data_IF_236143693641
#
_entry.id   IF_236143693641
#
_cell.length_a   1.000
_cell.length_b   1.000
_cell.length_c   1.000
_cell.angle_alpha   90.00
_cell.angle_beta   90.00
_cell.angle_gamma   90.00
#
_symmetry.space_group_name_H-M   'P 1'
#
loop_
_entity.id
_entity.type
_entity.pdbx_description
1 polymer ?
#
# COMPACT_ATOMS: atom_id res chain seq x y z
N UNK A 1 25.80 -39.14 -26.25
CA UNK A 1 25.50 -39.41 -25.08
C UNK A 1 25.72 -37.69 -24.77
N UNK A 2 24.05 -36.98 -24.43
CA UNK A 2 23.95 -35.48 -24.34
C UNK A 2 23.46 -36.09 -22.65
N UNK A 3 24.04 -35.00 -21.75
CA UNK A 3 23.74 -34.55 -20.42
C UNK A 3 22.56 -33.86 -19.97
N UNK A 4 21.85 -34.63 -19.68
CA UNK A 4 20.32 -34.05 -19.01
C UNK A 4 20.88 -32.90 -17.75
N UNK A 5 20.65 -31.44 -18.16
CA UNK A 5 20.79 -30.15 -17.59
C UNK A 5 19.51 -30.23 -16.47
N UNK A 6 19.33 -30.92 -15.49
CA UNK A 6 17.86 -30.71 -14.89
C UNK A 6 17.91 -29.01 -13.94
N UNK A 7 17.05 -28.40 -14.75
CA UNK A 7 16.70 -27.00 -14.50
C UNK A 7 15.93 -27.38 -12.52
N UNK A 8 16.32 -27.14 -11.59
CA UNK A 8 15.31 -27.05 -10.42
C UNK A 8 14.84 -25.56 -10.70
N UNK A 9 13.47 -25.31 -10.52
CA UNK A 9 12.53 -23.97 -10.79
C UNK A 9 13.03 -22.93 -8.97
N UNK A 10 13.66 -22.06 -9.36
CA UNK A 10 13.67 -20.87 -8.42
C UNK A 10 12.74 -20.48 -8.16
N UNK A 11 12.17 -21.28 -6.84
CA UNK A 11 11.11 -20.17 -6.18
C UNK A 11 11.40 -18.96 -6.06
N UNK A 12 11.09 -18.04 -6.11
CA UNK A 12 10.89 -16.75 -6.60
C UNK A 12 10.41 -16.03 -4.94
N UNK A 13 10.56 -16.15 -4.11
CA UNK A 13 10.31 -15.25 -2.66
C UNK A 13 10.35 -13.73 -2.51
N UNK A 14 8.57 -13.79 -2.83
CA UNK A 14 8.61 -12.56 -3.27
C UNK A 14 9.13 -11.40 -1.69
N UNK A 15 9.80 -10.34 -2.37
CA UNK A 15 10.02 -9.08 -1.09
C UNK A 15 8.80 -8.50 -0.18
N UNK A 16 9.30 -8.59 1.25
CA UNK A 16 7.69 -7.72 1.78
C UNK A 16 7.52 -6.36 1.28
N UNK A 17 6.03 -6.57 0.97
CA UNK A 17 5.51 -5.34 -0.02
C UNK A 17 5.16 -4.55 0.50
N UNK A 18 5.35 -3.14 -0.58
CA UNK A 18 4.85 -1.66 -0.46
C UNK A 18 3.84 -1.23 0.80
N UNK A 19 3.31 -2.35 0.99
CA UNK A 19 1.77 -2.22 1.95
C UNK A 19 2.31 -2.37 3.43
N UNK A 20 3.47 -2.69 3.58
CA UNK A 20 4.10 -2.92 5.12
C UNK A 20 3.46 -4.29 6.18
N UNK A 21 3.97 -4.59 6.99
CA UNK A 21 3.68 -5.87 7.49
C UNK A 21 3.17 -6.11 8.54
N UNK A 22 2.63 -4.88 9.41
CA UNK A 22 1.97 -4.64 10.15
C UNK A 22 0.29 -5.23 9.89
N UNK A 23 -0.53 -6.44 11.52
CA UNK A 23 -1.65 -6.83 10.74
C UNK A 23 -1.30 -8.11 9.96
N UNK A 24 -0.13 -8.30 9.10
CA UNK A 24 -0.08 -9.37 8.09
C UNK A 24 0.89 -11.29 8.79
N UNK A 25 0.12 -12.06 8.09
CA UNK A 25 1.48 -12.71 8.37
C UNK A 25 2.38 -12.75 7.20
N UNK A 26 3.37 -13.24 7.88
CA UNK A 26 4.79 -13.30 7.09
C UNK A 26 6.04 -14.18 7.67
N UNK A 27 6.40 -14.53 6.77
CA UNK A 27 7.83 -15.54 7.28
C UNK A 27 8.79 -15.44 7.42
N UNK A 28 10.07 -16.32 8.20
CA UNK A 28 11.53 -15.19 8.63
C UNK A 28 11.62 -14.72 7.59
N UNK A 29 12.15 -15.87 6.32
CA UNK A 29 12.96 -15.25 4.80
C UNK A 29 12.34 -14.27 4.34
N UNK A 30 10.54 -14.01 4.56
CA UNK A 30 9.93 -12.74 3.59
C UNK A 30 10.76 -11.25 4.21
N UNK A 31 10.88 -11.11 5.67
CA UNK A 31 11.60 -10.28 6.43
C UNK A 31 13.08 -10.04 6.41
N UNK A 32 13.88 -11.47 5.91
CA UNK A 32 15.26 -11.50 5.49
C UNK A 32 15.49 -10.63 4.28
N UNK A 33 14.42 -10.99 3.59
CA UNK A 33 14.52 -10.09 2.02
C UNK A 33 14.11 -9.14 1.88
N UNK A 34 12.85 -8.13 2.78
CA UNK A 34 12.74 -7.12 2.90
C UNK A 34 14.07 -5.91 2.30
N UNK A 35 13.38 -4.82 2.08
CA UNK A 35 14.26 -4.15 1.96
C UNK A 35 15.20 -3.29 3.12
N UNK A 36 14.72 -3.38 4.00
CA UNK A 36 14.85 -2.99 5.33
C UNK A 36 16.24 -4.09 5.66
N UNK A 37 16.37 -5.25 5.58
CA UNK A 37 17.35 -5.99 5.89
C UNK A 37 18.29 -6.50 4.73
N UNK A 38 17.54 -6.19 3.71
CA UNK A 38 18.76 -5.68 2.57
C UNK A 38 19.80 -4.73 3.13
N UNK A 39 18.95 -3.80 3.58
CA UNK A 39 20.22 -2.58 3.47
C UNK A 39 20.80 -2.70 4.33
N UNK A 40 20.54 -3.09 5.60
CA UNK A 40 20.97 -3.52 6.83
C UNK A 40 21.93 -4.73 7.21
N UNK A 41 21.98 -6.03 5.66
CA UNK A 41 22.28 -6.88 5.76
C UNK A 41 22.15 -7.64 7.37
N UNK A 42 20.37 -7.70 7.96
CA UNK A 42 20.30 -8.36 8.97
C UNK A 42 20.97 -9.81 8.79
N UNK A 43 21.30 -10.38 10.14
CA UNK A 43 21.57 -11.65 10.02
C UNK A 43 20.47 -12.52 10.01
N UNK A 44 20.61 -14.10 10.13
CA UNK A 44 20.26 -14.81 10.60
C UNK A 44 19.04 -14.49 12.33
N UNK A 45 18.22 -14.80 11.71
CA UNK A 45 16.88 -14.27 12.97
C UNK A 45 17.28 -15.61 14.13
N UNK A 46 17.00 -14.81 15.15
CA UNK A 46 17.40 -15.10 16.66
C UNK A 46 15.61 -15.27 17.03
N UNK A 47 14.80 -16.76 16.97
CA UNK A 47 13.54 -16.92 16.88
C UNK A 47 13.08 -17.72 18.22
N UNK A 48 12.71 -16.69 18.85
CA UNK A 48 11.61 -16.61 20.39
C UNK A 48 10.47 -17.01 20.52
N UNK A 49 9.63 -18.10 20.22
CA UNK A 49 8.28 -18.20 20.01
C UNK A 49 7.46 -17.02 19.45
N UNK A 50 7.12 -16.02 19.49
CA UNK A 50 6.35 -15.38 18.73
C UNK A 50 7.50 -13.96 18.30
N UNK A 51 8.29 -13.97 19.27
CA UNK A 51 9.61 -12.86 19.02
C UNK A 51 10.67 -13.07 18.10
N UNK A 52 10.71 -12.53 16.53
CA UNK A 52 11.85 -12.99 15.54
C UNK A 52 12.93 -11.74 15.94
N UNK A 53 14.03 -12.02 16.16
CA UNK A 53 14.91 -10.79 16.18
C UNK A 53 16.25 -10.92 15.13
N UNK A 54 16.25 -9.65 14.65
CA UNK A 54 16.94 -9.62 13.08
C UNK A 54 18.24 -8.80 13.91
N UNK A 55 19.55 -9.00 14.84
CA UNK A 55 20.51 -8.02 14.63
C UNK A 55 20.88 -7.78 12.97
N UNK A 56 21.44 -6.43 13.27
CA UNK A 56 22.01 -5.97 11.93
C UNK A 56 23.17 -5.20 12.42
N UNK A 57 23.39 -4.53 13.46
CA UNK A 57 25.08 -3.75 13.81
C UNK A 57 25.39 -4.59 15.69
N UNK A 58 26.00 -4.52 16.34
CA UNK A 58 26.50 -4.57 17.10
C UNK A 58 25.39 -3.69 18.36
N UNK A 59 25.24 -2.70 17.82
CA UNK A 59 24.15 -1.65 18.65
C UNK A 59 22.43 -1.68 18.14
N UNK A 60 22.25 -2.24 17.13
CA UNK A 60 20.87 -2.19 16.76
C UNK A 60 20.51 -3.57 16.44
N UNK A 61 19.10 -3.69 16.40
CA UNK A 61 18.43 -4.76 15.83
C UNK A 61 17.13 -4.82 15.58
N UNK A 62 16.56 -5.18 14.90
CA UNK A 62 14.82 -5.52 14.49
C UNK A 62 14.86 -6.51 15.11
N UNK A 63 13.30 -6.26 16.18
CA UNK A 63 12.30 -7.67 16.74
C UNK A 63 11.00 -7.34 15.71
N UNK A 64 10.47 -8.56 14.99
CA UNK A 64 9.30 -8.61 15.10
C UNK A 64 8.51 -9.69 15.99
N UNK A 65 7.26 -8.98 16.58
CA UNK A 65 6.78 -9.97 17.49
C UNK A 65 5.08 -10.06 16.82
N UNK A 66 4.69 -11.65 16.79
CA UNK A 66 3.27 -12.13 16.43
C UNK A 66 2.37 -12.26 17.05
N UNK A 67 0.85 -12.37 17.08
CA UNK A 67 0.02 -13.05 17.84
C UNK A 67 0.43 -14.07 19.00
N UNK A 68 0.91 -15.52 17.87
CA UNK A 68 1.85 -16.44 18.58
C UNK A 68 2.94 -17.19 18.20
N UNK A 69 3.37 -18.37 18.58
CA UNK A 69 4.37 -18.76 17.44
C UNK A 69 4.15 -19.91 16.29
N UNK A 70 2.97 -19.79 15.98
CA UNK A 70 2.28 -20.61 15.40
C UNK A 70 2.46 -20.19 13.73
N UNK A 71 2.45 -21.22 12.65
CA UNK A 71 2.49 -20.24 11.52
C UNK A 71 1.46 -20.06 10.96
N UNK A 72 1.28 -18.61 9.94
CA UNK A 72 0.00 -17.59 10.06
C UNK A 72 -0.45 -16.99 10.66
N UNK A 73 0.58 -16.37 11.99
CA UNK A 73 0.06 -15.52 13.01
C UNK A 73 0.55 -13.98 12.72
N UNK A 74 -0.33 -13.12 12.91
CA UNK A 74 -0.09 -11.69 12.14
C UNK A 74 1.24 -11.08 12.76
N UNK A 75 1.46 -10.68 12.46
CA UNK A 75 2.96 -9.30 13.27
C UNK A 75 2.04 -8.66 13.96
N UNK A 76 2.22 -8.28 15.32
CA UNK A 76 1.43 -7.72 16.02
C UNK A 76 2.40 -5.96 16.41
N UNK A 77 4.02 -6.26 16.02
CA UNK A 77 4.51 -5.11 16.16
C UNK A 77 5.80 -5.09 15.59
N UNK A 78 6.43 -4.22 15.33
CA UNK A 78 7.72 -4.17 14.75
C UNK A 78 8.49 -3.06 15.22
N UNK A 79 9.76 -3.90 15.81
CA UNK A 79 10.32 -2.69 16.75
C UNK A 79 11.96 -2.61 16.59
N UNK A 80 12.49 -1.65 16.54
CA UNK A 80 14.11 -1.37 16.46
C UNK A 80 14.40 -0.85 17.62
N UNK A 81 15.40 -1.81 18.31
CA UNK A 81 16.14 -1.26 19.33
C UNK A 81 17.21 -1.07 19.22
N UNK A 82 17.59 -0.28 19.81
CA UNK A 82 19.09 0.67 19.40
C UNK A 82 19.45 0.30 21.25
N UNK A 83 21.41 -0.21 21.19
CA UNK A 83 21.69 0.25 22.61
C UNK A 83 22.37 1.14 23.16
N UNK A 84 22.09 1.45 24.21
CA UNK A 84 21.60 3.04 25.09
C UNK A 84 23.61 3.47 24.85
N UNK A 85 24.59 2.56 24.95
CA UNK A 85 26.15 2.94 24.70
C UNK A 85 26.52 2.64 23.23
N UNK A 86 25.53 2.96 22.01
CA UNK A 86 25.68 3.07 20.52
C UNK A 86 24.91 3.87 20.31
N UNK A 87 24.06 5.11 20.96
CA UNK A 87 22.92 5.78 19.81
C UNK A 87 24.17 6.68 19.06
N UNK A 88 22.96 6.97 18.29
CA UNK A 88 23.31 7.93 16.69
C UNK A 88 22.56 8.57 16.21
N UNK A 89 21.85 9.61 16.97
CA UNK A 89 21.04 9.96 16.20
C UNK A 89 20.66 10.10 14.63
N UNK A 90 21.45 10.29 13.75
CA UNK A 90 21.29 10.38 12.29
C UNK A 90 21.19 9.18 12.00
N UNK A 91 22.16 8.02 12.60
CA UNK A 91 21.43 6.29 11.91
C UNK A 91 20.89 6.21 12.46
N UNK A 92 20.24 6.31 13.72
CA UNK A 92 19.06 5.66 14.40
C UNK A 92 17.36 6.46 13.99
N UNK A 93 17.59 7.72 13.46
CA UNK A 93 16.65 8.03 12.84
C UNK A 93 16.43 7.36 11.16
N UNK A 94 17.54 6.94 10.57
CA UNK A 94 17.30 6.78 8.85
C UNK A 94 16.86 5.30 9.01
N UNK A 95 17.38 4.67 10.44
CA UNK A 95 16.87 3.10 10.63
C UNK A 95 15.83 3.09 11.22
N UNK A 96 15.14 3.89 11.66
CA UNK A 96 13.73 3.98 12.49
C UNK A 96 12.86 4.14 10.75
N UNK A 97 13.16 5.02 10.61
CA UNK A 97 12.25 5.94 9.29
C UNK A 97 12.34 4.45 7.98
N UNK A 98 13.10 3.38 7.99
CA UNK A 98 13.17 2.66 6.70
C UNK A 98 12.22 1.04 7.89
N UNK A 99 12.34 1.02 9.38
CA UNK A 99 11.99 0.22 10.43
C UNK A 99 10.18 0.63 9.92
N UNK A 100 9.48 2.08 10.00
CA UNK A 100 8.53 2.31 9.37
C UNK A 100 7.88 1.86 8.35
N UNK A 101 8.89 2.06 6.99
CA UNK A 101 8.62 1.47 5.60
C UNK A 101 8.16 -0.18 5.75
N UNK A 102 9.40 -0.86 6.80
CA UNK A 102 8.67 -2.31 6.78
C UNK A 102 7.60 -2.48 7.34
N UNK A 103 7.05 -1.67 8.56
CA UNK A 103 6.30 -1.91 9.20
C UNK A 103 4.77 -1.58 8.39
N UNK A 104 4.82 -0.48 7.86
CA UNK A 104 3.46 0.34 7.57
C UNK A 104 3.30 0.44 5.88
N UNK A 105 4.80 0.14 5.12
CA UNK A 105 4.81 0.54 3.98
C UNK A 105 4.54 1.98 3.50
N UNK A 106 4.95 3.02 4.51
CA UNK A 106 5.41 4.74 4.21
C UNK A 106 5.89 4.73 5.57
N UNK A 107 6.25 6.16 5.79
CA UNK A 107 6.71 6.65 7.31
C UNK A 107 5.88 8.02 7.82
N UNK A 108 5.25 7.41 8.91
CA UNK A 108 4.39 8.52 9.29
C UNK A 108 4.93 9.30 10.61
N UNK A 109 6.02 9.34 10.93
CA UNK A 109 7.10 10.05 11.72
C UNK A 109 8.49 10.39 11.15
N UNK A 110 8.69 12.06 10.91
CA UNK A 110 10.08 11.98 10.35
C UNK A 110 10.71 13.09 10.97
N UNK A 111 10.24 12.93 12.58
CA UNK A 111 11.04 13.86 13.53
C UNK A 111 11.73 13.58 14.48
N UNK A 112 12.81 14.38 15.20
CA UNK A 112 14.01 14.03 15.64
C UNK A 112 13.44 12.81 16.38
N UNK A 113 13.86 11.77 16.84
CA UNK A 113 13.87 10.53 17.61
C UNK A 113 14.99 11.15 19.04
N UNK A 114 16.18 11.84 19.02
CA UNK A 114 16.55 12.35 20.61
C UNK A 114 15.71 12.55 21.67
N UNK A 115 14.59 12.98 21.76
CA UNK A 115 13.66 12.98 22.81
C UNK A 115 13.28 11.52 23.46
N UNK A 116 13.86 10.38 22.65
CA UNK A 116 13.74 9.15 23.20
C UNK A 116 14.53 8.86 24.08
N UNK A 117 15.76 9.37 23.55
CA UNK A 117 17.27 8.47 24.57
C UNK A 117 17.03 9.61 26.32
N UNK A 118 16.03 10.31 26.31
CA UNK A 118 15.71 10.35 27.92
C UNK A 118 14.02 10.61 28.40
N UNK A 119 14.01 9.63 28.09
CA UNK A 119 12.05 9.13 28.15
C UNK A 119 12.22 8.16 29.10
N UNK A 120 11.59 9.66 30.27
CA UNK A 120 11.06 8.70 31.74
C UNK A 120 9.94 7.87 31.48
N UNK A 121 8.89 7.60 30.80
CA UNK A 121 8.16 6.60 30.25
C UNK A 121 8.05 6.56 28.41
N UNK A 122 7.38 6.09 28.26
CA UNK A 122 6.92 5.61 26.65
C UNK A 122 5.95 6.98 26.22
N UNK A 123 6.66 7.19 24.98
CA UNK A 123 5.95 8.34 24.66
C UNK A 123 5.58 8.02 23.16
N UNK A 124 4.35 8.74 22.65
CA UNK A 124 3.84 8.56 21.51
C UNK A 124 4.37 9.09 20.56
N UNK A 125 4.95 9.06 19.10
CA UNK A 125 5.45 9.84 18.56
C UNK A 125 4.38 10.35 17.69
N UNK A 126 3.71 9.24 17.29
CA UNK A 126 2.81 9.40 16.30
C UNK A 126 1.46 8.47 16.70
N UNK A 127 0.11 8.89 17.03
CA UNK A 127 -0.87 8.04 17.03
C UNK A 127 -1.88 7.70 15.91
N UNK A 128 -2.35 6.59 16.14
CA UNK A 128 -3.15 6.35 14.81
C UNK A 128 -2.86 6.42 13.97
N UNK A 129 -1.28 6.29 12.97
CA UNK A 129 -0.74 6.57 11.31
C UNK A 129 -2.28 5.89 10.46
N UNK A 130 -2.56 5.07 10.60
CA UNK A 130 -3.74 4.00 9.92
C UNK A 130 -4.26 3.26 10.69
N UNK A 131 -4.99 2.81 9.91
CA UNK A 131 -6.25 1.77 11.02
C UNK A 131 -5.37 0.15 11.20
N UNK A 132 -4.54 0.25 10.76
CA UNK A 132 -4.13 -1.36 11.65
C UNK A 132 -2.57 -1.44 12.15
N UNK A 133 -2.72 -0.01 12.86
CA UNK A 133 -1.28 0.34 14.08
C UNK A 133 -2.37 1.43 15.09
N UNK A 134 -1.98 1.14 16.11
CA UNK A 134 -2.64 2.00 17.46
C UNK A 134 -1.67 3.43 17.23
N UNK A 135 -0.90 2.95 17.13
CA UNK A 135 1.00 4.18 17.44
C UNK A 135 2.10 3.78 17.14
N UNK A 136 2.92 4.62 16.82
CA UNK A 136 4.06 4.52 16.63
C UNK A 136 4.74 5.19 17.63
N UNK A 137 5.91 4.87 19.10
CA UNK A 137 6.27 4.53 20.34
C UNK A 137 8.03 4.53 20.27
N UNK A 138 8.20 5.41 21.10
CA UNK A 138 9.54 4.83 22.30
C UNK A 138 9.48 5.06 23.47
N UNK A 139 10.42 4.36 23.88
CA UNK A 139 10.70 3.74 25.75
C UNK A 139 12.44 3.69 25.47
N UNK A 140 12.66 4.26 26.82
CA UNK A 140 14.16 4.26 27.14
C UNK A 140 13.86 3.03 28.19
N UNK A 141 14.84 2.12 27.92
CA UNK A 141 14.98 0.68 28.74
C UNK A 141 16.24 0.90 29.40
N UNK A 142 16.70 0.14 30.48
CA UNK A 142 17.67 0.47 30.91
C UNK A 142 19.33 -0.03 30.33
N UNK A 143 19.01 -0.77 29.11
CA UNK A 143 20.13 -0.87 28.21
C UNK A 143 19.73 -0.49 26.47
N UNK A 144 19.08 -0.37 26.49
CA UNK A 144 18.17 0.18 25.29
C UNK A 144 17.03 1.38 24.78
N UNK A 145 17.17 1.88 23.60
CA UNK A 145 16.03 2.83 23.15
C UNK A 145 15.21 2.09 22.18
N UNK A 146 14.07 1.46 22.49
CA UNK A 146 13.21 0.56 21.66
C UNK A 146 12.11 2.09 21.01
N UNK A 147 11.87 1.51 19.53
CA UNK A 147 10.98 2.43 18.61
C UNK A 147 10.04 1.51 18.34
N UNK A 148 8.90 1.28 18.33
CA UNK A 148 8.04 0.56 17.91
C UNK A 148 6.61 0.89 17.37
N UNK A 149 6.59 0.25 16.24
CA UNK A 149 4.93 0.62 15.88
C UNK A 149 4.11 -0.84 15.76
N UNK A 150 2.97 -0.81 16.83
CA UNK A 150 2.30 -1.47 17.47
C UNK A 150 1.19 -1.30 16.56
N UNK A 151 0.20 -2.57 16.30
CA UNK A 151 -1.17 -3.39 16.00
C UNK A 151 -2.10 -2.15 16.31
N UNK A 152 -3.44 -2.65 15.50
CA UNK A 152 -4.51 -1.48 16.43
C UNK A 152 -5.08 -3.13 16.87
N UNK A 153 -5.62 -3.02 18.18
CA UNK A 153 -6.21 -4.20 18.43
C UNK A 153 -7.51 -4.90 18.00
N UNK A 154 -8.14 -3.48 17.55
CA UNK A 154 -9.85 -3.54 16.91
C UNK A 154 -9.52 -4.14 15.29
N UNK A 155 -8.34 -3.75 15.06
CA UNK A 155 -7.58 -4.07 13.55
C UNK A 155 -7.52 -5.61 13.73
N UNK A 156 -7.01 -5.87 14.81
CA UNK A 156 -6.07 -7.38 14.91
C UNK A 156 -7.58 -8.65 15.30
N UNK A 157 -8.52 -7.79 16.01
CA UNK A 157 -9.75 -8.81 16.09
C UNK A 157 -10.51 -8.76 14.80
N UNK A 158 -10.56 -7.71 13.53
CA UNK A 158 -11.23 -8.13 12.70
C UNK A 158 -10.30 -9.63 11.80
N UNK A 159 -11.39 -10.67 11.98
CA UNK A 159 -10.83 -11.47 11.17
C UNK A 159 -10.54 -11.39 9.85
N UNK A 160 -9.36 -11.59 9.61
CA UNK A 160 -8.35 -11.46 8.47
C UNK A 160 -8.91 -12.39 7.29
N UNK A 161 -9.32 -11.55 6.30
CA UNK A 161 -10.15 -12.49 5.22
C UNK A 161 -8.73 -13.60 5.29
N UNK A 162 -9.84 -14.57 5.10
CA UNK A 162 -9.24 -16.20 5.24
C UNK A 162 -7.91 -16.11 4.02
N UNK A 163 -6.46 -16.87 4.20
CA UNK A 163 -5.95 -16.99 3.02
C UNK A 163 -6.69 -17.30 2.04
N UNK A 164 -6.84 -16.33 1.48
CA UNK A 164 -7.73 -17.26 0.16
C UNK A 164 -6.94 -18.33 -0.96
N UNK A 165 -7.55 -19.78 -0.85
CA UNK A 165 -7.10 -20.79 -2.11
C UNK A 165 -6.67 -20.27 -3.61
N UNK A 166 -5.33 -19.95 -3.25
CA UNK A 166 -4.54 -19.54 -4.42
C UNK A 166 -5.52 -20.45 -5.78
N UNK A 167 -6.84 -20.11 -6.66
CA UNK A 167 -6.31 -20.18 -7.76
C UNK A 167 -5.75 -19.95 -8.56
N UNK A 168 -4.78 -21.47 -9.35
CA UNK A 168 -3.29 -20.60 -10.14
C UNK A 168 -3.68 -20.31 -11.52
N UNK A 169 -3.04 -19.04 -11.32
CA UNK A 169 -3.07 -17.84 -12.43
C UNK A 169 -2.66 -16.83 -12.89
N UNK A 170 -2.26 -16.21 -13.41
CA UNK A 170 -2.33 -14.87 -13.46
C UNK A 170 -2.92 -13.89 -13.38
N UNK A 171 -3.18 -13.14 -12.56
CA UNK A 171 -4.18 -12.10 -12.43
C UNK A 171 -4.58 -10.79 -13.95
N UNK A 172 -5.79 -11.08 -14.06
CA UNK A 172 -6.12 -10.06 -14.96
C UNK A 172 -6.81 -9.28 -14.79
N UNK A 173 -7.57 -8.34 -15.67
CA UNK A 173 -8.32 -7.86 -15.34
C UNK A 173 -9.42 -8.69 -16.73
N UNK A 174 -10.81 -8.67 -15.80
CA UNK A 174 -11.98 -9.53 -16.88
C UNK A 174 -12.82 -8.36 -17.69
N UNK A 175 -13.58 -7.36 -16.91
CA UNK A 175 -14.54 -6.63 -17.33
C UNK A 175 -14.15 -5.23 -16.50
N UNK A 176 -14.17 -4.39 -17.25
CA UNK A 176 -14.18 -2.80 -16.38
C UNK A 176 -15.15 -1.84 -17.19
N UNK A 177 -15.74 -0.97 -16.02
CA UNK A 177 -16.77 -0.40 -16.82
C UNK A 177 -17.18 0.92 -15.68
N UNK A 178 -17.64 2.15 -16.15
CA UNK A 178 -18.38 3.20 -15.61
C UNK A 178 -19.90 2.60 -15.02
N UNK A 179 -19.77 2.67 -13.95
CA UNK A 179 -21.32 2.18 -13.21
C UNK A 179 -22.48 3.01 -12.82
N UNK A 180 -21.53 4.41 -12.12
CA UNK A 180 -22.57 5.24 -11.07
C UNK A 180 -21.55 6.44 -11.82
N UNK A 181 -22.31 7.75 -11.51
CA UNK A 181 -21.86 9.21 -11.41
C UNK A 181 -23.09 9.92 -10.89
N UNK A 182 -22.05 10.19 -9.46
CA UNK A 182 -23.14 11.47 -8.66
C UNK A 182 -22.97 12.77 -8.37
N UNK A 183 -24.10 13.67 -8.80
CA UNK A 183 -23.70 14.78 -8.90
C UNK A 183 -25.08 15.74 -8.55
N UNK A 184 -24.32 16.97 -8.88
CA UNK A 184 -25.39 17.65 -8.45
C UNK A 184 -27.19 17.31 -8.82
N UNK A 185 -26.96 16.85 -10.10
CA UNK A 185 -28.48 16.71 -10.62
C UNK A 185 -28.64 15.38 -10.77
N UNK A 186 -28.00 14.90 -9.71
CA UNK A 186 -28.70 13.41 -9.20
C UNK A 186 -27.61 11.80 -9.81
N UNK A 187 -27.98 10.88 -9.74
CA UNK A 187 -26.78 9.70 -9.94
C UNK A 187 -27.26 9.09 -11.83
N UNK A 188 -25.79 9.37 -12.47
CA UNK A 188 -26.25 8.96 -13.96
C UNK A 188 -25.49 7.88 -14.41
N UNK A 189 -25.61 7.11 -15.33
CA UNK A 189 -24.00 6.37 -16.06
C UNK A 189 -23.17 7.55 -17.11
N UNK A 190 -23.49 8.56 -16.53
CA UNK A 190 -22.38 9.66 -17.70
C UNK A 190 -22.21 10.80 -17.25
N UNK A 191 -21.01 11.51 -17.48
CA UNK A 191 -21.33 13.00 -16.52
C UNK A 191 -21.52 13.73 -17.15
N UNK A 192 -22.51 14.94 -17.09
CA UNK A 192 -23.04 15.82 -16.90
C UNK A 192 -22.30 17.08 -17.63
N UNK A 193 -22.21 17.57 -18.56
CA UNK A 193 -21.77 18.65 -19.24
C UNK A 193 -21.48 19.72 -17.72
N UNK A 194 -20.53 20.54 -17.74
CA UNK A 194 -20.63 21.72 -16.36
C UNK A 194 -20.82 21.66 -15.23
N UNK A 195 -21.29 20.61 -14.56
CA UNK A 195 -21.17 19.48 -13.65
C UNK A 195 -20.12 18.75 -13.23
N UNK A 196 -19.79 18.96 -11.66
CA UNK A 196 -18.59 18.03 -11.24
C UNK A 196 -19.67 16.80 -11.01
N UNK A 197 -18.82 15.48 -10.84
CA UNK A 197 -19.53 14.01 -10.62
C UNK A 197 -18.03 13.35 -10.11
N UNK A 198 -19.15 12.72 -8.73
CA UNK A 198 -18.11 11.26 -8.14
C UNK A 198 -18.52 10.30 -8.78
N UNK A 199 -17.68 9.63 -9.94
CA UNK A 199 -17.68 8.48 -11.45
C UNK A 199 -17.13 7.31 -10.43
N UNK A 200 -17.76 6.17 -10.71
CA UNK A 200 -17.32 4.70 -9.77
C UNK A 200 -16.77 3.95 -11.09
N UNK A 201 -15.98 3.93 -11.77
CA UNK A 201 -15.28 3.06 -12.48
C UNK A 201 -15.21 1.72 -11.53
N UNK A 202 -16.02 0.61 -12.45
CA UNK A 202 -15.99 -0.64 -11.63
C UNK A 202 -15.21 -1.95 -12.24
N UNK A 203 -14.05 -2.56 -11.71
CA UNK A 203 -13.08 -3.51 -12.54
C UNK A 203 -13.14 -4.70 -11.81
N UNK A 204 -13.23 -5.72 -12.73
CA UNK A 204 -13.18 -7.19 -12.31
C UNK A 204 -12.74 -8.06 -12.66
N UNK A 205 -11.43 -8.88 -11.73
CA UNK A 205 -10.64 -9.60 -11.92
C UNK A 205 -11.02 -10.94 -12.00
N UNK A 206 -9.80 -11.84 -13.01
CA UNK A 206 -10.04 -13.20 -13.13
C UNK A 206 -8.76 -14.00 -13.14
N UNK A 207 -8.57 -15.23 -12.53
CA UNK A 207 -7.28 -15.62 -12.35
C UNK A 207 -6.96 -15.04 -10.25
N UNK A 208 -5.50 -15.31 -10.04
CA UNK A 208 -5.18 -15.26 -8.64
C UNK A 208 -5.93 -13.80 -8.07
N UNK A 209 -6.19 -14.11 -6.96
CA UNK A 209 -7.08 -12.76 -6.19
C UNK A 209 -5.91 -12.12 -5.81
N UNK A 210 -5.50 -10.50 -6.05
CA UNK A 210 -4.53 -9.90 -5.07
C UNK A 210 -5.13 -8.44 -4.92
N UNK A 211 -4.57 -8.21 -3.75
CA UNK A 211 -4.98 -6.52 -3.67
C UNK A 211 -4.26 -5.63 -5.06
N UNK A 212 -5.12 -4.41 -4.87
CA UNK A 212 -4.58 -3.35 -5.15
C UNK A 212 -3.67 -2.41 -4.49
N UNK A 213 -2.53 -2.22 -4.20
CA UNK A 213 -1.65 -1.70 -4.00
C UNK A 213 -1.23 -0.17 -4.22
N UNK A 214 -1.68 0.26 -5.44
CA UNK A 214 -1.81 1.92 -6.10
C UNK A 214 -2.50 1.34 -7.59
N UNK A 215 -2.71 2.63 -7.51
CA UNK A 215 -3.83 3.04 -8.74
C UNK A 215 -2.96 4.31 -9.13
N UNK A 216 -2.73 4.32 -10.53
CA UNK A 216 -2.54 5.63 -11.36
C UNK A 216 -3.68 5.91 -12.15
N UNK A 217 -4.23 7.09 -12.31
CA UNK A 217 -5.34 7.49 -13.17
C UNK A 217 -4.85 8.69 -13.90
N UNK A 218 -4.66 8.18 -15.36
CA UNK A 218 -4.84 9.24 -16.52
C UNK A 218 -5.63 9.64 -16.92
N UNK A 219 -6.24 10.85 -17.54
CA UNK A 219 -7.15 11.25 -18.46
C UNK A 219 -7.09 11.64 -19.80
N UNK A 220 -7.99 11.49 -20.69
CA UNK A 220 -8.31 11.53 -22.15
C UNK A 220 -9.31 12.37 -22.50
N UNK A 221 -9.10 13.50 -23.06
CA UNK A 221 -10.76 13.92 -23.23
C UNK A 221 -10.82 13.83 -24.75
N UNK A 222 -12.00 13.57 -25.78
CA UNK A 222 -12.37 13.52 -26.92
C UNK A 222 -13.51 14.71 -27.17
N UNK A 223 -13.59 15.24 -28.26
CA UNK A 223 -14.48 16.30 -28.14
C UNK A 223 -14.59 16.74 -29.94
N UNK A 224 -15.83 17.16 -30.19
CA UNK A 224 -15.77 17.89 -31.47
C UNK A 224 -15.76 19.39 -31.44
N UNK A 225 -14.51 20.29 -32.35
CA UNK A 225 -14.26 21.28 -32.56
C UNK A 225 -14.26 21.58 -34.37
N UNK A 226 -15.16 22.36 -34.66
CA UNK A 226 -14.89 22.91 -36.33
C UNK A 226 -15.50 21.69 -36.95
N UNK A 227 -16.40 21.11 -36.30
CA UNK A 227 -16.44 19.52 -36.87
C UNK A 227 -15.27 18.69 -37.22
N UNK A 228 -14.59 18.71 -36.01
CA UNK A 228 -13.01 17.66 -36.57
C UNK A 228 -13.18 17.36 -35.09
N UNK A 229 -13.29 15.99 -34.96
CA UNK A 229 -12.68 14.62 -33.68
C UNK A 229 -11.46 15.27 -33.48
N UNK A 230 -11.01 15.26 -32.47
CA UNK A 230 -9.87 15.73 -31.58
C UNK A 230 -9.83 14.91 -30.28
N UNK A 231 -9.16 13.98 -30.02
CA UNK A 231 -8.28 12.94 -28.62
C UNK A 231 -7.47 14.12 -27.90
N UNK A 232 -7.33 14.33 -27.02
CA UNK A 232 -6.56 15.13 -26.33
C UNK A 232 -6.18 14.28 -25.00
N UNK A 233 -4.86 14.16 -24.43
CA UNK A 233 -4.27 13.55 -23.32
C UNK A 233 -4.03 14.29 -22.56
N UNK A 234 -4.63 14.41 -21.19
CA UNK A 234 -4.61 15.53 -19.85
C UNK A 234 -3.16 15.34 -19.53
N UNK A 235 -2.48 15.96 -19.24
CA UNK A 235 -0.98 15.74 -18.37
C UNK A 235 -1.27 15.30 -16.90
N UNK A 236 -2.24 15.87 -16.50
CA UNK A 236 -2.39 15.20 -14.45
C UNK A 236 -2.38 14.06 -14.90
N UNK A 237 -1.75 13.28 -13.17
CA UNK A 237 -2.27 11.74 -13.62
C UNK A 237 -2.50 11.67 -11.58
N UNK A 238 -3.87 11.42 -11.13
CA UNK A 238 -3.81 11.28 -9.91
C UNK A 238 -3.34 9.68 -9.56
N UNK A 239 -3.33 10.09 -8.01
CA UNK A 239 -2.69 8.74 -7.66
C UNK A 239 -3.61 7.99 -5.98
N UNK A 240 -4.03 6.86 -6.56
CA UNK A 240 -4.05 6.45 -4.87
C UNK A 240 -3.11 5.76 -4.43
N UNK A 241 -3.36 5.69 -3.47
CA UNK A 241 -2.39 4.44 -2.36
C UNK A 241 -3.17 4.32 -1.09
N UNK A 242 -3.08 3.22 -0.88
CA UNK A 242 -3.88 2.62 0.29
C UNK A 242 -3.61 3.18 1.79
N UNK A 243 -3.99 3.72 2.22
CA UNK A 243 -3.48 4.84 4.09
C UNK A 243 -3.57 5.75 3.58
N UNK A 244 -3.55 6.31 2.18
CA UNK A 244 -3.51 8.15 1.98
C UNK A 244 -4.81 8.45 2.61
N UNK A 245 -4.85 9.44 3.63
CA UNK A 245 -6.14 10.25 3.70
C UNK A 245 -6.41 10.90 2.51
N UNK A 246 -7.97 10.48 2.12
CA UNK A 246 -7.62 11.35 0.93
C UNK A 246 -8.55 12.40 1.23
N UNK A 247 -8.14 13.39 0.30
CA UNK A 247 -8.66 15.03 0.09
C UNK A 247 -10.16 14.82 -0.67
N UNK A 248 -10.63 16.00 -0.44
CA UNK A 248 -12.26 15.89 -1.42
C UNK A 248 -12.15 15.19 -2.74
N UNK A 249 -11.12 15.74 -3.31
CA UNK A 249 -11.18 15.19 -5.04
C UNK A 249 -10.35 14.01 -5.35
N UNK A 250 -9.51 13.68 -4.56
CA UNK A 250 -8.68 12.16 -4.20
C UNK A 250 -9.25 11.13 -4.91
N UNK A 251 -9.02 10.22 -5.65
CA UNK A 251 -9.50 9.58 -6.47
C UNK A 251 -9.37 8.15 -4.96
N UNK A 252 -10.85 7.18 -4.61
CA UNK A 252 -10.84 6.69 -3.91
C UNK A 252 -11.41 5.16 -4.26
N UNK A 253 -10.48 4.12 -3.88
CA UNK A 253 -11.09 2.48 -4.35
C UNK A 253 -10.97 1.57 -2.73
N UNK A 254 -11.74 0.88 -3.27
CA UNK A 254 -12.85 -0.23 -2.31
C UNK A 254 -12.66 -1.29 -3.42
N UNK A 255 -11.98 -2.33 -2.66
CA UNK A 255 -12.05 -3.90 -3.21
C UNK A 255 -12.18 -4.96 -2.39
N UNK A 256 -13.49 -5.83 -3.31
CA UNK A 256 -14.35 -6.74 -2.04
C UNK A 256 -13.83 -7.92 -3.69
N UNK A 257 -13.22 -8.73 -2.99
CA UNK A 257 -13.16 -9.80 -3.78
C UNK A 257 -12.30 -9.22 -5.18
N UNK A 258 -12.88 -9.97 -6.03
CA UNK A 258 -12.55 -9.77 -7.60
C UNK A 258 -13.00 -8.40 -7.71
N UNK A 259 -13.88 -7.14 -6.87
CA UNK A 259 -14.30 -6.18 -7.53
C UNK A 259 -13.69 -5.09 -7.11
N UNK A 260 -13.19 -4.34 -7.68
CA UNK A 260 -12.57 -3.22 -7.54
C UNK A 260 -13.23 -2.03 -8.04
N UNK A 261 -13.41 -0.74 -7.15
CA UNK A 261 -14.40 0.47 -7.45
C UNK A 261 -13.72 1.36 -7.14
N UNK A 262 -13.15 2.47 -8.38
CA UNK A 262 -12.53 3.76 -8.12
C UNK A 262 -13.38 4.54 -8.62
N UNK A 263 -13.23 5.36 -7.12
CA UNK A 263 -14.48 6.37 -7.32
C UNK A 263 -13.36 8.06 -7.74
N UNK A 264 -13.97 8.38 -9.08
CA UNK A 264 -12.79 9.76 -9.50
C UNK A 264 -13.83 11.01 -9.30
N UNK A 265 -13.22 11.94 -9.00
CA UNK A 265 -13.95 13.32 -9.20
C UNK A 265 -13.53 13.73 -10.85
N UNK A 266 -14.59 14.40 -11.55
CA UNK A 266 -14.67 14.49 -12.74
C UNK A 266 -15.60 15.78 -12.71
N UNK A 267 -14.98 16.95 -13.89
CA UNK A 267 -15.53 17.54 -13.94
C UNK A 267 -14.98 18.08 -15.45
N UNK A 268 -16.35 18.46 -16.37
CA UNK A 268 -16.13 19.04 -18.28
C UNK A 268 -16.67 20.27 -18.15
N UNK A 269 -15.72 21.73 -17.96
CA UNK A 269 -15.82 23.09 -18.36
C UNK A 269 -16.62 22.56 -19.50
N UNK A 270 -17.92 23.76 -19.94
CA UNK A 270 -18.56 24.28 -20.96
C UNK A 270 -17.69 25.31 -21.66
N UNK A 271 -17.10 24.38 -23.35
CA UNK A 271 -16.04 25.79 -23.90
C UNK A 271 -16.91 26.00 -25.04
N UNK A 272 -17.14 27.21 -25.67
CA UNK A 272 -17.74 28.00 -26.81
C UNK A 272 -17.15 26.61 -27.85
N UNK A 273 -18.06 26.96 -29.08
CA UNK A 273 -17.46 25.68 -30.09
C UNK A 273 -16.74 24.01 -29.91
N UNK A 274 -16.93 24.06 -28.95
CA UNK A 274 -16.23 22.77 -28.23
C UNK A 274 -17.39 21.59 -27.89
N UNK A 275 -17.86 20.69 -28.47
CA UNK A 275 -18.69 19.61 -27.62
C UNK A 275 -17.62 18.45 -27.37
N UNK A 276 -17.84 18.32 -26.10
CA UNK A 276 -16.92 17.27 -25.51
C UNK A 276 -18.01 16.05 -25.85
N UNK A 277 -17.45 15.20 -25.92
CA UNK A 277 -18.08 13.43 -26.22
C UNK A 277 -18.22 12.74 -25.31
N UNK A 278 -16.38 12.39 -24.94
CA UNK A 278 -16.13 11.42 -23.96
C UNK A 278 -15.26 11.66 -23.06
N UNK A 279 -14.65 11.68 -21.64
CA UNK A 279 -13.34 11.43 -21.06
C UNK A 279 -13.02 10.08 -20.70
N UNK A 280 -12.10 9.83 -21.03
CA UNK A 280 -11.96 8.13 -20.72
C UNK A 280 -11.00 8.48 -19.77
N UNK A 281 -10.31 7.48 -19.18
CA UNK A 281 -9.89 6.92 -18.14
C UNK A 281 -8.71 6.34 -18.36
N UNK A 282 -7.93 6.24 -17.91
CA UNK A 282 -6.64 5.34 -18.04
C UNK A 282 -6.31 4.63 -16.70
N UNK A 283 -6.85 3.89 -16.26
CA UNK A 283 -6.59 3.38 -14.51
C UNK A 283 -5.31 1.63 -15.16
N UNK A 284 -4.10 2.39 -14.21
CA UNK A 284 -3.12 1.75 -13.91
C UNK A 284 -3.03 0.90 -12.74
N UNK A 285 -3.41 0.03 -12.70
CA UNK A 285 -3.49 -0.66 -11.18
C UNK A 285 -2.18 -2.07 -10.88
N UNK A 286 -1.79 -1.59 -9.97
CA UNK A 286 -0.50 -2.12 -8.97
C UNK A 286 -1.10 -3.36 -8.15
N UNK A 287 -1.10 -4.57 -8.41
CA UNK A 287 -1.37 -5.87 -7.61
C UNK A 287 0.13 -6.05 -6.58
N UNK A 288 -0.55 -6.61 -5.02
CA UNK A 288 0.10 -6.93 -4.25
C UNK A 288 1.32 -8.01 -4.85
N UNK A 289 0.79 -9.32 -6.04
CA UNK A 289 1.60 -9.66 -6.28
C UNK A 289 2.77 -9.52 -7.76
N UNK A 290 2.82 -7.97 -7.92
CA UNK A 290 3.78 -7.15 -8.71
C UNK A 290 3.22 -7.81 -9.49
N UNK A 291 1.82 -8.00 -9.76
CA UNK A 291 1.09 -7.78 -11.76
C UNK A 291 0.42 -6.23 -11.98
N UNK A 292 1.13 -5.90 -12.65
CA UNK A 292 0.63 -4.05 -13.24
C UNK A 292 -0.37 -4.54 -14.24
N UNK A 293 -1.41 -4.28 -14.04
CA UNK A 293 -2.66 -4.07 -15.30
C UNK A 293 -3.26 -2.65 -15.95
N UNK A 294 -3.14 -2.39 -16.93
CA UNK A 294 -4.22 -1.10 -17.28
C UNK A 294 -5.66 -1.37 -18.06
N UNK A 295 -6.78 -0.90 -17.15
CA UNK A 295 -8.40 -0.69 -17.76
C UNK A 295 -8.11 0.81 -18.68
N UNK A 296 -8.20 0.66 -19.78
CA UNK A 296 -8.89 2.10 -20.46
C UNK A 296 -10.86 1.85 -20.39
N UNK A 297 -11.18 2.99 -20.36
CA UNK A 297 -12.76 3.14 -20.25
C UNK A 297 -13.38 4.35 -20.12
N UNK A 298 -13.64 4.36 -21.89
CA UNK A 298 -14.70 6.01 -21.94
C UNK A 298 -15.74 6.34 -20.89
N UNK A 299 -16.00 7.18 -20.17
CA UNK A 299 -16.79 8.02 -20.03
C UNK A 299 -17.35 9.11 -20.98
N UNK A 300 -18.85 8.58 -21.09
CA UNK A 300 -19.50 9.96 -21.87
C UNK A 300 -19.81 11.13 -21.36
N UNK A 301 -20.05 12.10 -21.89
CA UNK A 301 -20.18 13.55 -21.52
C UNK A 301 -21.62 13.72 -22.58
N UNK A 302 -22.65 14.29 -21.35
CA UNK A 302 -24.10 14.79 -21.55
C UNK A 302 -24.43 16.17 -21.77
#
# INVERSE_FOLDING_TARGET
MPRLLRSLPALLLAPASAAGIIGSSVTTTQIQQSAFCQQYTCGEPFVRGRDWQYPFTRYQGLTVTRESGEPGSRVVSVQLWVRNDGLNATADRQAFQQMQKLALGYVPYTGPVEPCYAAMSTRTLVKAPDERATGVTCELWDSTTDFTVNADPAYMTRTAPAPVTISSGPTKLNTWAFTTCVGAGGTNSYLTMGEAARCTLRVTTKGEQSAVVKAELQYEIEYVQNGQYVKKLLPEKELWLPGRAPGPLDPRLTQQGRAIDLNVSLAVKKVPGRRVTSVNTIARLTFANGAVKTAYEPLLVR
#
